data_IF_108566141607
#
_entry.id   IF_108566141607
#
_cell.length_a   1.000
_cell.length_b   1.000
_cell.length_c   1.000
_cell.angle_alpha   90.00
_cell.angle_beta   90.00
_cell.angle_gamma   90.00
#
_symmetry.space_group_name_H-M   'P 1'
#
loop_
_entity.id
_entity.type
_entity.pdbx_description
1 polymer ?
#
# COMPACT_ATOMS: atom_id res chain seq x y z
N UNK A 1 -22.96 26.08 -7.82
CA UNK A 1 -21.51 26.03 -7.81
C UNK A 1 -20.55 24.70 -7.08
N UNK A 2 -20.83 24.16 -8.23
CA UNK A 2 -19.59 22.63 -7.89
C UNK A 2 -18.51 22.90 -6.98
N UNK A 3 -18.80 22.15 -5.91
CA UNK A 3 -17.60 22.15 -4.83
C UNK A 3 -16.69 21.39 -5.53
N UNK A 4 -15.29 21.65 -6.05
CA UNK A 4 -14.55 20.93 -6.58
C UNK A 4 -13.46 20.71 -4.90
N UNK A 5 -13.74 19.43 -4.12
CA UNK A 5 -13.49 19.34 -3.25
C UNK A 5 -11.85 18.41 -3.61
N UNK A 6 -10.74 18.63 -3.74
CA UNK A 6 -9.56 17.63 -4.18
C UNK A 6 -8.94 17.35 -2.56
N UNK A 7 -9.42 16.18 -2.61
CA UNK A 7 -8.95 15.13 -2.05
C UNK A 7 -9.44 13.47 -1.65
N UNK A 8 -10.57 13.44 -2.36
CA UNK A 8 -11.52 12.06 -3.46
C UNK A 8 -11.43 11.80 -4.47
N UNK A 9 -11.05 10.79 -5.30
CA UNK A 9 -11.10 10.51 -6.14
C UNK A 9 -12.19 10.21 -6.81
N UNK A 10 -13.03 10.15 -8.26
CA UNK A 10 -13.84 9.78 -9.03
C UNK A 10 -13.40 8.74 -9.79
N UNK A 11 -13.21 7.82 -9.34
CA UNK A 11 -12.89 6.70 -10.24
C UNK A 11 -13.72 5.91 -11.56
N UNK A 12 -13.17 5.65 -12.46
CA UNK A 12 -14.54 5.19 -13.73
C UNK A 12 -14.91 4.11 -12.93
N UNK A 13 -16.29 4.09 -13.04
CA UNK A 13 -17.25 3.14 -12.12
C UNK A 13 -16.66 1.53 -12.11
N UNK A 14 -15.83 1.57 -13.58
CA UNK A 14 -15.41 -0.63 -13.34
C UNK A 14 -14.52 -0.74 -12.76
N UNK A 15 -13.60 0.45 -12.29
CA UNK A 15 -12.83 0.09 -11.77
C UNK A 15 -12.41 -0.89 -10.41
N UNK A 16 -11.89 -1.95 -10.63
CA UNK A 16 -11.85 -3.06 -9.63
C UNK A 16 -10.78 -2.63 -8.33
N UNK A 17 -11.68 -3.06 -7.42
CA UNK A 17 -10.31 -2.84 -5.85
C UNK A 17 -9.22 -3.98 -6.13
N UNK A 18 -8.31 -3.41 -5.97
CA UNK A 18 -7.37 -4.46 -5.69
C UNK A 18 -7.23 -5.24 -4.65
N UNK A 19 -7.64 -6.61 -4.75
CA UNK A 19 -7.24 -7.58 -3.52
C UNK A 19 -6.05 -7.73 -2.43
N UNK A 20 -5.54 -8.35 -1.71
CA UNK A 20 -4.54 -8.97 -1.55
C UNK A 20 -4.02 -10.11 -1.87
N UNK A 21 -2.98 -10.48 -2.21
CA UNK A 21 -2.95 -11.52 -3.65
C UNK A 21 -1.73 -12.10 -2.41
N UNK A 22 -1.62 -13.61 -2.84
CA UNK A 22 -0.71 -14.38 -1.88
C UNK A 22 -0.33 -15.06 -3.24
N UNK A 23 0.79 -15.18 -3.40
CA UNK A 23 2.30 -15.99 -4.38
C UNK A 23 2.52 -17.11 -3.22
N UNK A 24 3.79 -17.62 -4.21
CA UNK A 24 3.95 -18.77 -3.32
C UNK A 24 4.94 -18.62 -2.36
N UNK A 25 5.97 -17.92 -2.15
CA UNK A 25 6.67 -17.05 -1.33
C UNK A 25 6.02 -16.00 -0.47
N UNK A 26 4.71 -15.08 -0.65
CA UNK A 26 4.90 -14.26 -0.50
C UNK A 26 3.53 -13.55 0.12
N UNK A 27 3.16 -13.35 0.75
CA UNK A 27 1.56 -12.78 1.25
C UNK A 27 1.56 -11.44 1.24
N UNK A 28 0.91 -10.16 0.68
CA UNK A 28 -0.02 -8.95 1.23
C UNK A 28 -0.49 -8.84 2.74
N UNK A 29 -0.44 -8.31 3.28
CA UNK A 29 -0.96 -8.13 5.07
C UNK A 29 -1.54 -6.39 4.79
N UNK A 30 -0.68 -5.70 4.21
CA UNK A 30 -1.63 -4.51 3.85
C UNK A 30 -0.45 -3.36 2.76
N UNK A 31 -1.58 -2.88 2.28
CA UNK A 31 -0.46 -1.98 1.10
C UNK A 31 -1.47 -0.64 1.26
N UNK A 32 -0.89 0.20 0.93
CA UNK A 32 -1.67 1.90 1.30
C UNK A 32 -0.52 2.47 0.97
N UNK A 33 -0.88 3.98 0.13
CA UNK A 33 -0.35 5.27 0.03
C UNK A 33 -0.62 5.75 1.38
N UNK A 34 0.89 6.15 2.48
CA UNK A 34 0.66 6.69 3.57
C UNK A 34 0.82 8.24 3.32
N UNK A 35 -0.41 9.09 3.50
CA UNK A 35 -0.59 10.56 3.19
C UNK A 35 -0.10 10.94 4.73
N UNK A 36 0.67 11.93 4.56
CA UNK A 36 1.35 13.08 5.70
C UNK A 36 0.66 14.50 5.28
N UNK A 37 0.63 14.91 6.19
CA UNK A 37 -0.18 16.42 5.79
C UNK A 37 0.65 17.84 6.83
N UNK A 38 1.91 17.01 6.94
CA UNK A 38 2.74 18.48 7.90
C UNK A 38 2.89 19.72 6.88
N UNK A 39 3.29 20.72 7.59
CA UNK A 39 2.90 22.23 7.06
C UNK A 39 1.91 22.60 5.93
N UNK A 40 0.68 21.79 5.74
CA UNK A 40 -0.80 22.12 4.58
C UNK A 40 0.44 21.29 3.51
N UNK A 41 0.99 20.61 3.44
CA UNK A 41 1.45 20.00 2.18
C UNK A 41 0.97 17.97 2.50
N UNK A 42 0.44 18.10 1.43
CA UNK A 42 -0.06 15.85 1.30
C UNK A 42 1.28 15.69 0.32
N UNK A 43 2.22 15.03 1.42
CA UNK A 43 3.68 13.97 1.10
C UNK A 43 2.71 12.47 0.88
N UNK A 44 2.63 11.59 -0.52
CA UNK A 44 2.12 10.36 -0.50
C UNK A 44 3.72 9.51 -0.27
N UNK A 45 3.41 8.62 -0.11
CA UNK A 45 4.33 7.52 0.19
C UNK A 45 3.88 5.80 -0.09
N UNK A 46 4.05 5.02 -0.89
CA UNK A 46 4.27 4.02 -1.27
C UNK A 46 4.29 3.52 0.18
N UNK A 47 3.61 2.18 1.09
CA UNK A 47 3.47 1.50 2.11
C UNK A 47 3.02 0.28 1.83
N UNK A 48 3.47 -0.83 2.01
CA UNK A 48 3.66 -2.22 1.31
C UNK A 48 4.38 -2.94 2.82
N UNK A 49 3.44 -4.17 3.17
CA UNK A 49 3.67 -4.82 4.34
C UNK A 49 3.40 -6.08 3.68
N UNK A 50 4.32 -6.99 3.49
CA UNK A 50 4.23 -8.26 2.83
C UNK A 50 5.09 -9.39 4.15
N UNK A 51 4.16 -10.65 4.32
CA UNK A 51 4.82 -11.76 4.94
C UNK A 51 5.65 -12.89 4.04
N UNK A 52 6.35 -13.60 4.37
CA UNK A 52 6.97 -14.95 3.98
C UNK A 52 6.05 -15.90 4.14
N UNK A 53 5.44 -16.87 3.83
CA UNK A 53 4.59 -17.84 3.59
C UNK A 53 5.80 -19.50 3.34
N UNK A 54 7.19 -19.33 3.18
CA UNK A 54 7.48 -20.42 2.81
C UNK A 54 8.98 -19.60 2.71
N UNK A 55 9.58 -20.59 3.41
CA UNK A 55 11.57 -20.31 2.79
C UNK A 55 11.44 -20.37 1.26
N UNK A 56 12.76 -19.30 1.13
CA UNK A 56 13.55 -18.55 -0.09
C UNK A 56 14.65 -19.75 -0.48
N UNK A 57 14.40 -20.13 -1.30
CA UNK A 57 15.53 -21.30 -1.85
C UNK A 57 17.00 -21.00 -1.70
N UNK A 58 17.56 -20.50 -0.81
CA UNK A 58 18.77 -20.05 -0.39
C UNK A 58 19.51 -20.29 0.79
N UNK A 59 20.54 -20.64 0.84
CA UNK A 59 21.48 -20.27 2.30
C UNK A 59 21.95 -19.10 2.86
N UNK A 60 21.81 -18.23 1.78
CA UNK A 60 22.38 -16.69 2.32
C UNK A 60 21.34 -16.10 2.35
N UNK A 61 21.34 -15.10 3.15
CA UNK A 61 19.84 -13.89 3.62
C UNK A 61 19.98 -13.36 2.16
N UNK A 62 18.59 -13.30 1.74
CA UNK A 62 18.04 -12.61 0.45
C UNK A 62 18.04 -11.51 0.63
N UNK A 63 18.59 -10.92 -0.66
CA UNK A 63 18.21 -9.49 -0.76
C UNK A 63 16.66 -9.63 -1.51
N UNK A 64 15.97 -8.14 -1.23
CA UNK A 64 14.75 -8.18 -1.08
C UNK A 64 14.34 -6.48 -1.71
N UNK A 65 13.71 -6.34 -2.55
CA UNK A 65 13.25 -5.02 -3.28
C UNK A 65 11.78 -4.78 -4.04
N UNK A 66 11.76 -3.84 -3.91
CA UNK A 66 10.21 -3.69 -4.68
C UNK A 66 10.39 -2.58 -5.81
N UNK A 67 9.90 -2.63 -6.99
CA UNK A 67 9.48 -2.14 -8.38
C UNK A 67 8.35 -1.26 -8.29
N UNK A 68 8.03 -0.14 -7.81
CA UNK A 68 6.65 0.36 -7.61
C UNK A 68 6.83 1.57 -8.95
N UNK A 69 5.79 1.56 -9.72
CA UNK A 69 5.13 2.63 -10.74
C UNK A 69 5.11 3.91 -10.02
N UNK A 70 6.07 4.97 -10.88
CA UNK A 70 6.04 6.37 -10.08
C UNK A 70 4.58 6.74 -10.75
N UNK A 71 4.09 7.17 -10.21
CA UNK A 71 2.21 7.84 -10.40
C UNK A 71 2.43 9.39 -11.57
N UNK A 72 3.62 9.98 -11.45
CA UNK A 72 3.93 10.90 -12.41
C UNK A 72 4.85 10.53 -13.58
N UNK A 73 5.33 9.58 -13.78
CA UNK A 73 6.41 9.15 -14.29
C UNK A 73 7.01 7.72 -14.66
N UNK A 74 5.85 7.31 -15.43
CA UNK A 74 5.02 5.73 -15.48
C UNK A 74 6.66 5.00 -16.25
N UNK A 75 7.75 5.47 -16.64
CA UNK A 75 8.69 4.99 -17.02
C UNK A 75 9.90 4.88 -16.70
N UNK A 76 9.99 5.54 -15.50
CA UNK A 76 10.77 5.47 -14.47
C UNK A 76 10.41 5.20 -13.01
N UNK A 77 10.16 3.62 -13.10
CA UNK A 77 9.99 2.87 -11.78
C UNK A 77 10.61 3.49 -10.26
N UNK A 78 10.16 3.46 -9.35
CA UNK A 78 10.79 3.41 -8.24
C UNK A 78 11.56 2.35 -7.47
N UNK A 79 12.71 2.11 -7.75
CA UNK A 79 13.17 0.75 -6.96
C UNK A 79 13.25 1.14 -5.30
N UNK A 80 12.66 0.14 -4.59
CA UNK A 80 13.74 0.42 -3.12
C UNK A 80 13.46 -1.00 -2.29
N UNK A 81 14.35 -1.04 -1.49
CA UNK A 81 15.04 -2.04 -0.99
C UNK A 81 13.47 -2.50 -0.02
N UNK A 82 13.06 -3.82 0.30
CA UNK A 82 12.17 -4.10 1.40
C UNK A 82 12.93 -3.99 3.22
N UNK A 83 12.52 -3.46 3.99
CA UNK A 83 13.04 -3.38 5.17
C UNK A 83 12.63 -4.87 5.99
N UNK A 84 13.24 -5.61 6.27
CA UNK A 84 13.08 -6.85 7.56
C UNK A 84 12.47 -6.04 8.92
N UNK A 85 11.07 -6.61 8.74
CA UNK A 85 10.82 -6.19 10.40
C UNK A 85 11.44 -7.05 11.49
N UNK A 86 11.92 -6.62 12.34
CA UNK A 86 12.49 -6.94 13.56
C UNK A 86 11.62 -6.84 14.80
N UNK A 87 10.78 -8.09 15.65
CA UNK A 87 10.11 -7.42 16.80
C UNK A 87 11.23 -7.18 17.61
N UNK A 88 10.66 -5.55 17.97
CA UNK A 88 11.78 -4.91 19.36
C UNK A 88 10.70 -4.87 20.79
N UNK A 89 9.64 -5.14 20.65
CA UNK A 89 9.25 -5.12 21.86
C UNK A 89 9.51 -6.75 22.60
N UNK A 90 10.41 -6.63 23.50
CA UNK A 90 10.56 -7.90 24.25
C UNK A 90 9.48 -8.30 24.89
N UNK A 91 7.74 -8.22 24.91
CA UNK A 91 7.01 -9.00 25.73
C UNK A 91 6.19 -9.08 24.99
N UNK A 92 6.29 -8.74 23.17
CA UNK A 92 5.54 -9.21 22.60
C UNK A 92 5.77 -10.52 21.95
N UNK A 93 5.17 -11.60 21.31
CA UNK A 93 4.80 -12.73 20.73
C UNK A 93 6.01 -12.59 19.49
N UNK A 94 6.83 -12.98 19.02
CA UNK A 94 7.12 -13.37 17.53
C UNK A 94 6.46 -13.22 16.59
N UNK A 95 6.70 -12.41 15.48
CA UNK A 95 5.99 -12.62 14.56
C UNK A 95 6.46 -14.52 13.61
N UNK A 96 4.49 -14.84 13.53
CA UNK A 96 4.50 -16.11 13.06
C UNK A 96 5.42 -16.54 12.03
N UNK A 97 6.31 -15.27 10.76
CA UNK A 97 6.73 -15.45 9.55
C UNK A 97 7.39 -14.29 9.34
N UNK A 98 8.78 -14.01 9.06
CA UNK A 98 9.69 -13.03 8.31
C UNK A 98 8.81 -12.41 7.51
N UNK A 99 8.26 -10.89 8.13
CA UNK A 99 7.48 -9.76 7.28
C UNK A 99 9.12 -8.65 6.94
N UNK A 100 8.46 -7.89 5.92
CA UNK A 100 9.19 -6.89 5.18
C UNK A 100 8.16 -5.88 4.57
N UNK A 101 8.69 -5.22 4.70
CA UNK A 101 8.19 -3.35 5.08
C UNK A 101 9.00 -2.51 3.48
N UNK A 102 8.27 -2.01 3.07
CA UNK A 102 8.54 -1.45 1.55
C UNK A 102 7.49 -0.19 1.94
N UNK A 103 8.61 1.21 2.36
CA UNK A 103 8.45 2.02 2.13
C UNK A 103 9.38 2.96 1.30
N UNK A 104 8.25 3.88 0.35
CA UNK A 104 8.97 4.69 -1.33
C UNK A 104 9.60 5.58 -0.42
N UNK A 105 10.08 6.63 -0.92
CA UNK A 105 10.34 8.36 -1.01
C UNK A 105 9.14 8.90 -1.19
N UNK A 106 9.19 10.33 -0.44
CA UNK A 106 8.16 11.28 -0.56
C UNK A 106 7.60 11.15 -1.90
N UNK A 107 6.25 11.05 -2.66
CA UNK A 107 6.09 11.19 -3.84
C UNK A 107 6.01 12.93 -4.10
N UNK A 108 6.04 13.63 -5.04
CA UNK A 108 5.48 14.67 -5.54
C UNK A 108 4.08 14.99 -5.94
N UNK A 109 3.69 14.01 -6.16
CA UNK A 109 2.20 13.93 -6.37
C UNK A 109 1.63 12.78 -6.63
N UNK A 110 0.17 12.30 -6.48
CA UNK A 110 -0.29 11.00 -6.75
C UNK A 110 -1.43 11.42 -7.26
N UNK A 111 -1.63 10.71 -8.62
CA UNK A 111 -2.82 11.09 -8.90
C UNK A 111 -4.17 9.65 -8.79
N UNK A 112 -5.47 9.94 -9.04
CA UNK A 112 -6.45 9.10 -9.08
C UNK A 112 -5.79 7.87 -10.01
N UNK A 113 -5.52 6.38 -8.87
CA UNK A 113 -5.55 5.56 -10.56
C UNK A 113 -4.71 3.86 -9.63
N UNK A 114 -4.95 2.93 -10.60
CA UNK A 114 -4.43 1.47 -9.91
C UNK A 114 -2.74 1.86 -10.27
N UNK A 115 -1.69 1.45 -9.78
CA UNK A 115 -0.74 1.52 -9.82
C UNK A 115 0.16 0.11 -9.42
N UNK A 116 0.87 -0.34 -10.62
CA UNK A 116 1.43 -1.79 -10.11
C UNK A 116 2.67 -1.67 -9.32
N UNK A 117 2.52 -2.44 -8.68
CA UNK A 117 4.19 -2.94 -7.48
C UNK A 117 4.57 -4.40 -7.59
N UNK A 118 5.52 -4.48 -7.44
CA UNK A 118 6.44 -5.88 -7.94
C UNK A 118 7.49 -6.07 -6.48
N UNK A 119 7.15 -6.66 -5.83
CA UNK A 119 8.76 -7.03 -4.88
C UNK A 119 9.68 -8.44 -5.68
N UNK A 120 10.88 -8.20 -5.77
CA UNK A 120 11.92 -9.35 -6.20
C UNK A 120 12.50 -9.69 -5.09
N UNK A 121 12.57 -10.85 -4.52
CA UNK A 121 13.75 -11.36 -3.91
C UNK A 121 14.93 -12.20 -5.06
N UNK A 122 16.42 -11.79 -4.47
CA UNK A 122 17.14 -12.24 -4.88
C UNK A 122 18.07 -12.87 -3.94
N UNK A 123 19.24 -13.65 -4.23
CA UNK A 123 19.85 -14.46 -3.55
C UNK A 123 20.46 -14.07 -2.57
N UNK A 124 20.94 -12.66 -3.15
CA UNK A 124 22.31 -11.51 -2.68
C UNK A 124 22.44 -10.31 -3.50
N UNK A 125 22.79 -9.29 -3.03
CA UNK A 125 22.77 -7.56 -3.37
C UNK A 125 23.82 -7.53 -4.80
N UNK A 126 23.99 -8.79 -5.46
CA UNK A 126 24.03 -8.61 -6.91
C UNK A 126 22.65 -8.67 -7.79
N UNK A 127 21.85 -8.90 -7.24
CA UNK A 127 21.10 -9.23 -7.99
C UNK A 127 21.22 -10.12 -9.49
N UNK A 128 21.87 -10.91 -9.71
CA UNK A 128 22.58 -12.02 -10.53
C UNK A 128 21.16 -12.92 -10.44
N UNK A 129 20.79 -13.48 -9.48
CA UNK A 129 19.78 -14.67 -9.29
C UNK A 129 18.36 -14.11 -8.56
N UNK A 130 18.01 -14.47 -9.56
CA UNK A 130 16.05 -13.94 -8.75
C UNK A 130 15.49 -15.60 -8.31
N UNK A 131 15.17 -15.46 -6.71
CA UNK A 131 14.73 -16.38 -6.07
C UNK A 131 12.88 -16.76 -6.63
N UNK A 132 12.39 -15.57 -6.27
CA UNK A 132 11.04 -15.21 -6.31
C UNK A 132 10.59 -13.89 -6.67
N UNK A 133 9.13 -13.92 -6.83
CA UNK A 133 8.56 -12.35 -7.53
C UNK A 133 7.52 -12.38 -6.85
N UNK A 134 6.48 -11.49 -6.40
CA UNK A 134 5.33 -11.61 -5.91
C UNK A 134 4.73 -10.00 -6.47
N UNK A 135 3.51 -9.92 -7.38
CA UNK A 135 2.90 -8.91 -7.91
C UNK A 135 1.91 -8.13 -7.24
N UNK A 136 1.66 -7.28 -6.94
CA UNK A 136 -0.14 -6.51 -6.67
C UNK A 136 0.23 -5.43 -7.28
N UNK A 137 -1.23 -4.40 -7.07
CA UNK A 137 -1.55 -3.46 -7.37
C UNK A 137 -2.07 -2.51 -6.84
N UNK A 138 -1.92 -0.98 -6.26
CA UNK A 138 -2.67 -0.52 -5.19
C UNK A 138 -3.27 0.63 -5.94
N UNK A 139 -4.48 0.88 -5.34
CA UNK A 139 -5.52 1.88 -5.71
C UNK A 139 -5.35 3.24 -5.06
N UNK A 140 -4.62 4.19 -5.38
CA UNK A 140 -4.44 5.78 -4.92
C UNK A 140 -6.29 6.24 -5.05
N UNK A 141 -6.76 6.69 -4.25
CA UNK A 141 -8.32 6.96 -3.98
C UNK A 141 -8.12 9.20 -3.77
N UNK A 142 -6.96 9.29 -3.60
CA UNK A 142 -6.29 10.42 -3.30
C UNK A 142 -5.63 11.40 -4.57
N UNK A 143 -6.13 12.70 -4.87
CA UNK A 143 -4.85 13.19 -5.24
C UNK A 143 -4.59 14.22 -4.59
N UNK A 144 -3.55 14.58 -4.91
CA UNK A 144 -2.36 15.28 -3.31
C UNK A 144 -1.65 16.28 -4.24
N UNK A 145 -2.26 17.06 -5.37
CA UNK A 145 -1.62 18.15 -6.29
C UNK A 145 -1.85 19.44 -5.15
N UNK A 146 -3.04 19.51 -4.59
CA UNK A 146 -3.50 20.83 -3.75
C UNK A 146 -4.66 19.78 -2.39
N UNK A 147 -4.51 19.99 -1.47
CA UNK A 147 -5.45 19.63 -0.43
C UNK A 147 -5.76 20.45 0.74
N UNK A 148 -6.67 21.31 1.09
CA UNK A 148 -7.12 22.00 2.34
C UNK A 148 -7.36 20.79 3.45
N UNK A 149 -6.23 20.67 4.05
CA UNK A 149 -6.39 19.55 5.46
C UNK A 149 -7.49 20.06 6.17
N UNK A 150 -8.45 21.12 6.46
CA UNK A 150 -9.51 21.04 6.86
C UNK A 150 -10.58 20.81 6.56
N UNK A 151 -11.07 20.75 5.29
CA UNK A 151 -11.97 20.66 4.29
C UNK A 151 -11.38 18.99 4.33
N UNK A 152 -10.82 18.64 4.08
CA UNK A 152 -10.36 17.21 4.07
C UNK A 152 -10.81 16.18 5.21
N UNK A 153 -10.51 16.76 6.42
CA UNK A 153 -11.09 16.46 7.50
C UNK A 153 -12.23 16.59 8.02
N UNK A 154 -12.71 17.35 7.44
CA UNK A 154 -14.38 17.81 7.31
C UNK A 154 -15.24 16.39 6.44
N UNK A 155 -14.84 16.99 5.18
CA UNK A 155 -15.41 15.91 4.77
C UNK A 155 -15.64 14.20 4.52
N UNK A 156 -14.29 13.86 4.89
CA UNK A 156 -14.29 12.55 5.75
C UNK A 156 -15.17 12.23 6.98
N UNK A 157 -15.39 13.26 7.93
CA UNK A 157 -16.00 13.21 8.96
C UNK A 157 -17.30 13.30 8.52
N UNK A 158 -18.30 14.12 7.48
CA UNK A 158 -18.92 14.01 6.81
C UNK A 158 -19.68 12.63 6.10
N UNK A 159 -18.47 12.34 5.72
CA UNK A 159 -18.77 10.78 4.53
C UNK A 159 -18.65 9.76 5.62
N UNK A 160 -17.85 9.46 6.68
CA UNK A 160 -18.46 8.65 8.13
C UNK A 160 -19.54 8.70 8.64
N UNK A 161 -20.01 9.87 8.79
CA UNK A 161 -21.44 10.16 9.26
C UNK A 161 -22.58 9.37 8.22
N UNK A 162 -22.54 9.53 6.85
CA UNK A 162 -23.11 9.19 5.74
C UNK A 162 -23.52 7.57 5.53
N UNK A 163 -22.17 7.20 5.62
CA UNK A 163 -21.59 5.86 5.48
C UNK A 163 -21.89 5.04 6.68
N UNK A 164 -22.78 4.74 7.39
CA UNK A 164 -23.67 4.29 8.43
C UNK A 164 -22.70 2.31 8.43
N UNK A 165 -21.41 2.64 9.09
CA UNK A 165 -20.98 1.21 8.71
C UNK A 165 -21.64 0.09 9.65
N UNK A 166 -22.86 0.55 10.20
CA UNK A 166 -24.06 -0.30 10.95
C UNK A 166 -24.55 -1.12 10.24
N UNK A 167 -25.34 -0.72 8.84
CA UNK A 167 -25.43 -1.33 7.82
C UNK A 167 -24.92 -3.09 7.19
N UNK A 168 -23.81 -2.86 7.66
CA UNK A 168 -22.98 -3.95 6.91
C UNK A 168 -23.39 -5.67 8.13
N UNK A 169 -23.68 -5.45 9.08
CA UNK A 169 -24.18 -6.20 10.63
C UNK A 169 -25.00 -6.53 10.85
N UNK A 170 -26.30 -5.74 10.12
CA UNK A 170 -27.43 -6.07 10.06
C UNK A 170 -27.94 -7.24 9.15
N UNK A 171 -26.81 -7.62 7.69
CA UNK A 171 -27.40 -8.92 6.78
C UNK A 171 -26.96 -9.92 7.35
N UNK A 172 -26.09 -10.29 8.30
CA UNK A 172 -25.79 -11.84 8.81
C UNK A 172 -26.62 -12.51 9.94
N UNK A 173 -27.53 -11.56 10.60
CA UNK A 173 -28.55 -11.96 11.72
C UNK A 173 -30.01 -12.09 11.60
N UNK A 174 -30.40 -11.91 9.88
CA UNK A 174 -31.69 -12.34 9.29
C UNK A 174 -32.06 -13.86 8.56
N UNK A 175 -31.34 -14.37 9.14
CA UNK A 175 -32.07 -15.38 8.84
C UNK A 175 -33.37 -16.12 10.07
N UNK A 176 -34.37 -15.50 9.78
CA UNK A 176 -35.46 -16.87 10.33
C UNK A 176 -35.85 -18.14 9.72
#
# INVERSE_FOLDING_TARGET
MSNNFSCGCMLPKNTKEPTFKASKYFEDLSASFAINTKQEQLTAHYSWLVQLRRDLPTTSIPYIEATLEHPSRRSEPLVVPAMELAQTDPHAAPFPSRRFYVLSPALAGVQCGLYSMRLTAYADRSKTKVLATHENEILSRVNTETCFRDEFMRAMGEMEKSQGWEEADKRKNGKK
#
